data_IF_184786536800
#
_entry.id   IF_184786536800
#
_cell.length_a   1.000
_cell.length_b   1.000
_cell.length_c   1.000
_cell.angle_alpha   90.00
_cell.angle_beta   90.00
_cell.angle_gamma   90.00
#
_symmetry.space_group_name_H-M   'P 1'
#
loop_
_entity.id
_entity.type
_entity.pdbx_description
1 polymer ?
#
# COMPACT_ATOMS: atom_id res chain seq x y z
N UNK A 1 2.41 -18.80 8.60
CA UNK A 1 1.23 -18.61 9.42
C UNK A 1 0.75 -17.43 9.40
N UNK A 2 -0.10 -16.51 8.15
CA UNK A 2 0.27 -15.18 7.72
C UNK A 2 -0.65 -14.84 7.73
N UNK A 3 -0.84 -14.15 9.00
CA UNK A 3 -2.03 -12.95 9.45
C UNK A 3 -0.47 -11.89 10.14
N UNK A 4 -1.30 -11.09 9.25
CA UNK A 4 -0.87 -9.51 9.44
C UNK A 4 -1.42 -8.66 10.07
N UNK A 5 -0.79 -8.41 11.28
CA UNK A 5 -1.46 -7.65 12.63
C UNK A 5 -1.08 -5.98 12.31
N UNK A 6 -2.29 -5.03 12.02
CA UNK A 6 -2.17 -3.73 11.84
C UNK A 6 -3.19 -3.19 13.14
N UNK A 7 -1.81 -2.24 14.24
CA UNK A 7 -2.15 -2.02 15.61
C UNK A 7 -1.74 -0.56 15.60
N UNK A 8 -2.89 0.30 16.00
CA UNK A 8 -2.45 1.63 16.07
C UNK A 8 -1.91 1.95 17.21
N UNK A 9 -0.82 2.63 17.91
CA UNK A 9 -0.34 2.86 18.67
C UNK A 9 -0.89 3.97 20.01
N UNK A 10 -1.43 4.73 18.93
CA UNK A 10 -2.64 6.12 19.92
C UNK A 10 -3.72 5.94 19.93
N UNK A 11 -4.25 6.67 21.19
CA UNK A 11 -6.21 6.12 21.95
C UNK A 11 -7.04 5.81 20.41
N UNK A 12 -6.60 6.92 19.69
CA UNK A 12 -7.69 6.61 18.28
C UNK A 12 -7.11 6.67 17.19
N UNK A 13 -7.45 5.92 16.16
CA UNK A 13 -6.92 6.46 14.71
C UNK A 13 -7.33 8.04 14.21
N UNK A 14 -6.06 8.06 13.58
CA UNK A 14 -6.51 10.03 13.36
C UNK A 14 -6.55 9.44 11.97
N UNK A 15 -7.08 11.24 11.55
CA UNK A 15 -7.99 11.49 10.06
C UNK A 15 -6.98 10.82 9.20
N UNK A 16 -5.76 11.33 9.34
CA UNK A 16 -4.74 11.12 8.31
C UNK A 16 -4.78 9.00 8.26
N UNK A 17 -4.45 8.49 9.39
CA UNK A 17 -4.20 7.13 9.46
C UNK A 17 -5.62 6.15 9.45
N UNK A 18 -6.65 7.04 9.28
CA UNK A 18 -8.14 6.39 8.81
C UNK A 18 -8.50 6.80 7.08
N UNK A 19 -7.66 7.79 6.73
CA UNK A 19 -7.65 8.09 5.39
C UNK A 19 -7.01 7.16 4.29
N UNK A 20 -5.51 6.15 4.90
CA UNK A 20 -4.86 5.19 4.45
C UNK A 20 -5.45 3.73 4.83
N UNK A 21 -6.26 3.87 5.83
CA UNK A 21 -7.06 2.44 5.80
C UNK A 21 -8.56 1.98 4.72
N UNK A 22 -8.30 0.46 4.03
CA UNK A 22 -9.56 0.77 2.97
C UNK A 22 -10.81 0.37 3.95
N UNK A 23 -11.92 0.68 2.89
CA UNK A 23 -13.22 0.47 3.19
C UNK A 23 -13.40 -0.79 4.23
N UNK A 24 -14.74 -0.35 4.82
CA UNK A 24 -14.57 -1.13 5.72
C UNK A 24 -13.92 -1.58 7.26
N UNK A 25 -12.15 -1.12 7.08
CA UNK A 25 -11.59 -1.38 7.96
C UNK A 25 -11.58 0.26 8.88
N UNK A 26 -11.70 1.42 7.96
CA UNK A 26 -11.27 2.44 8.38
C UNK A 26 -12.77 2.81 8.85
N UNK A 27 -13.89 2.36 8.78
CA UNK A 27 -15.45 2.10 9.63
C UNK A 27 -15.10 2.07 10.87
N UNK A 28 -14.15 1.15 11.95
CA UNK A 28 -13.89 0.49 12.26
C UNK A 28 -12.98 1.33 13.35
N UNK A 29 -13.51 1.37 15.05
CA UNK A 29 -12.83 1.90 15.83
C UNK A 29 -11.78 1.10 16.91
N UNK A 30 -11.89 -0.44 16.32
CA UNK A 30 -10.91 -1.49 16.30
C UNK A 30 -9.32 -1.12 16.80
N UNK A 31 -8.60 -1.12 17.75
CA UNK A 31 -7.23 -0.85 17.49
C UNK A 31 -6.26 -1.81 17.10
N UNK A 32 -6.53 -2.86 16.74
CA UNK A 32 -5.76 -4.31 16.36
C UNK A 32 -7.06 -4.81 14.93
N UNK A 33 -6.25 -4.45 14.11
CA UNK A 33 -6.77 -5.92 12.63
C UNK A 33 -6.06 -6.28 12.23
N UNK A 34 -6.67 -7.50 12.66
CA UNK A 34 -6.50 -9.21 11.70
C UNK A 34 -6.53 -9.15 10.67
N UNK A 35 -5.61 -9.58 10.21
CA UNK A 35 -5.33 -9.45 8.02
C UNK A 35 -5.21 -11.18 8.26
N UNK A 36 -6.39 -12.10 8.05
CA UNK A 36 -6.23 -13.23 6.79
C UNK A 36 -6.16 -12.94 5.55
N UNK A 37 -5.10 -12.87 4.67
CA UNK A 37 -4.52 -12.33 3.34
C UNK A 37 -4.72 -13.78 1.93
N UNK A 38 -6.00 -14.04 1.75
CA UNK A 38 -5.89 -14.93 0.48
C UNK A 38 -5.31 -14.05 -0.68
N UNK A 39 -4.64 -13.93 -1.11
CA UNK A 39 -3.82 -13.53 -2.27
C UNK A 39 -3.61 -14.68 -3.34
N UNK A 40 -3.27 -15.90 -3.82
CA UNK A 40 -2.83 -16.84 -4.39
C UNK A 40 -4.23 -17.94 -4.84
N UNK A 41 -5.15 -18.28 -3.53
CA UNK A 41 -6.23 -18.84 -3.48
C UNK A 41 -7.20 -17.96 -3.14
N UNK A 42 -8.73 -18.86 -3.60
CA UNK A 42 -9.61 -18.23 -3.11
C UNK A 42 -10.35 -18.01 -2.03
N UNK A 43 -11.20 -17.30 -1.67
CA UNK A 43 -11.83 -17.53 0.13
C UNK A 43 -11.93 -19.03 0.37
N UNK A 44 -12.24 -19.63 1.24
CA UNK A 44 -12.46 -20.74 1.76
C UNK A 44 -13.10 -20.75 3.08
N UNK A 45 -14.01 -22.03 3.57
CA UNK A 45 -14.80 -22.08 4.97
C UNK A 45 -13.33 -21.86 6.26
N UNK A 46 -12.23 -22.84 6.03
CA UNK A 46 -11.23 -22.62 6.65
C UNK A 46 -10.69 -21.40 6.86
N UNK A 47 -10.58 -20.50 5.88
CA UNK A 47 -9.72 -19.60 5.98
C UNK A 47 -10.61 -18.28 6.86
N UNK A 48 -12.38 -18.44 6.65
CA UNK A 48 -12.96 -17.53 7.59
C UNK A 48 -13.11 -18.19 8.88
N UNK A 49 -12.86 -19.17 9.31
CA UNK A 49 -12.49 -20.42 10.74
C UNK A 49 -11.54 -19.82 11.37
N UNK A 50 -10.58 -19.74 10.69
CA UNK A 50 -9.11 -19.18 11.16
C UNK A 50 -8.91 -18.05 11.26
N UNK A 51 -9.67 -17.01 10.53
CA UNK A 51 -9.38 -15.68 11.18
C UNK A 51 -10.42 -14.79 12.13
N UNK A 52 -12.04 -16.16 12.33
CA UNK A 52 -12.72 -15.82 13.36
C UNK A 52 -11.45 -16.97 14.86
N UNK A 53 -10.82 -17.84 14.38
CA UNK A 53 -10.21 -18.43 15.75
C UNK A 53 -9.06 -17.51 16.27
N UNK A 54 -8.33 -17.24 15.33
CA UNK A 54 -7.23 -15.77 15.57
C UNK A 54 -7.64 -14.82 16.47
N UNK A 55 -8.76 -14.31 16.07
CA UNK A 55 -9.50 -13.10 16.57
C UNK A 55 -9.80 -13.20 18.16
N UNK A 56 -10.08 -14.67 18.06
CA UNK A 56 -10.65 -15.27 19.68
C UNK A 56 -9.28 -15.18 20.67
N UNK A 57 -8.46 -15.81 20.15
CA UNK A 57 -6.85 -16.51 20.77
C UNK A 57 -5.98 -15.43 21.17
N UNK A 58 -6.04 -14.49 20.19
CA UNK A 58 -5.50 -12.98 20.21
C UNK A 58 -5.70 -12.25 21.61
N UNK A 59 -7.15 -12.16 21.48
CA UNK A 59 -7.97 -11.17 22.13
C UNK A 59 -7.45 -12.42 23.61
N UNK A 60 -7.56 -13.31 24.23
CA UNK A 60 -7.97 -13.73 25.37
C UNK A 60 -6.04 -13.96 25.56
N UNK A 61 -5.08 -13.93 25.02
CA UNK A 61 -3.78 -13.55 25.32
C UNK A 61 -3.29 -11.98 25.51
N UNK A 62 -4.11 -11.29 24.65
CA UNK A 62 -3.67 -9.39 25.10
C UNK A 62 -4.43 -8.92 25.89
N UNK A 63 -5.44 -9.95 26.61
CA UNK A 63 -6.43 -9.35 27.32
C UNK A 63 -7.52 -7.95 26.54
N UNK A 64 -8.11 -8.52 25.45
CA UNK A 64 -8.59 -7.14 24.58
C UNK A 64 -10.14 -7.65 24.27
N UNK A 65 -11.07 -6.73 24.54
CA UNK A 65 -12.37 -6.78 24.40
C UNK A 65 -12.70 -7.35 22.35
N UNK A 66 -14.35 -7.50 23.19
CA UNK A 66 -14.55 -7.84 21.19
C UNK A 66 -14.15 -6.37 20.61
N UNK A 67 -14.97 -5.34 20.80
CA UNK A 67 -14.20 -3.66 20.58
C UNK A 67 -13.24 -3.49 19.57
N UNK A 68 -12.03 -4.14 20.59
CA UNK A 68 -10.63 -3.59 20.39
C UNK A 68 -10.65 -4.36 19.28
N UNK A 69 -10.50 -5.75 18.73
CA UNK A 69 -10.15 -5.87 17.93
C UNK A 69 -11.12 -6.26 16.30
N UNK A 70 -10.58 -6.33 14.93
CA UNK A 70 -11.40 -7.06 13.63
C UNK A 70 -10.77 -7.63 13.28
N UNK A 71 -11.31 -9.39 13.09
CA UNK A 71 -10.90 -9.92 12.12
C UNK A 71 -10.95 -9.59 10.78
N UNK A 72 -10.62 -9.80 9.37
CA UNK A 72 -10.84 -9.48 8.29
C UNK A 72 -9.52 -10.57 7.65
N UNK A 73 -10.69 -11.46 6.81
CA UNK A 73 -10.47 -11.88 5.69
C UNK A 73 -9.98 -11.02 4.39
N UNK A 74 -9.06 -10.74 3.67
CA UNK A 74 -8.76 -9.72 2.59
C UNK A 74 -8.33 -11.02 1.48
N UNK A 75 -8.96 -10.92 0.21
CA UNK A 75 -9.22 -11.40 -1.07
C UNK A 75 -8.81 -11.03 -2.24
N UNK A 76 -7.39 -11.53 -2.61
CA UNK A 76 -7.29 -10.59 -3.99
C UNK A 76 -8.11 -11.20 -5.60
N UNK A 77 -8.73 -12.40 -4.85
CA UNK A 77 -9.53 -13.24 -6.12
C UNK A 77 -10.83 -12.57 -5.82
N UNK A 78 -12.20 -12.81 -6.42
CA UNK A 78 -13.66 -12.59 -6.26
C UNK A 78 -13.73 -13.71 -5.92
N UNK A 79 -14.40 -13.85 -4.72
CA UNK A 79 -15.54 -15.35 -4.28
C UNK A 79 -16.49 -15.71 -5.37
N UNK A 80 -16.76 -16.56 -5.26
CA UNK A 80 -18.01 -17.15 -6.41
C UNK A 80 -19.28 -16.94 -5.34
N UNK A 81 -20.09 -16.18 -6.12
CA UNK A 81 -21.72 -15.80 -5.54
C UNK A 81 -22.17 -17.11 -4.72
N UNK A 82 -22.49 -18.27 -5.07
CA UNK A 82 -22.90 -19.68 -4.67
C UNK A 82 -21.83 -19.72 -3.01
N UNK A 83 -20.66 -19.57 -2.89
CA UNK A 83 -20.15 -19.69 -1.81
C UNK A 83 -20.27 -18.34 -0.66
N UNK A 84 -20.55 -17.38 -1.14
CA UNK A 84 -20.73 -16.30 -0.20
C UNK A 84 -22.05 -16.35 0.19
N UNK A 85 -22.98 -16.74 -0.53
CA UNK A 85 -24.45 -17.15 0.26
C UNK A 85 -24.24 -18.29 0.97
N UNK A 86 -23.70 -19.02 0.74
CA UNK A 86 -23.53 -20.51 1.27
C UNK A 86 -22.85 -20.01 3.22
N UNK A 87 -21.88 -18.83 3.45
CA UNK A 87 -21.33 -18.42 4.10
C UNK A 87 -22.30 -17.51 5.11
N UNK A 88 -23.38 -17.03 4.68
CA UNK A 88 -24.21 -15.75 4.66
C UNK A 88 -23.55 -14.65 4.97
N UNK A 89 -22.67 -14.48 3.54
CA UNK A 89 -22.08 -12.95 3.72
C UNK A 89 -22.99 -12.25 2.60
N UNK A 90 -23.05 -11.24 2.92
CA UNK A 90 -24.18 -9.87 2.12
C UNK A 90 -22.95 -8.78 2.38
N UNK A 91 -23.12 -8.16 1.09
CA UNK A 91 -22.35 -6.77 0.90
C UNK A 91 -23.00 -5.94 1.40
N UNK A 92 -22.24 -5.10 2.18
CA UNK A 92 -22.76 -3.86 3.15
C UNK A 92 -22.21 -2.85 2.22
N UNK A 93 -21.26 -2.79 1.99
CA UNK A 93 -20.86 -1.73 0.98
C UNK A 93 -19.67 -2.50 -0.07
N UNK A 94 -19.73 -1.52 -1.45
CA UNK A 94 -19.29 -2.10 -2.52
C UNK A 94 -17.68 -2.89 -2.16
N UNK A 95 -17.51 -4.31 -2.38
CA UNK A 95 -16.54 -4.71 -1.69
C UNK A 95 -16.39 -5.15 -0.49
N UNK A 96 -17.18 -5.05 0.61
CA UNK A 96 -17.05 -5.31 1.76
C UNK A 96 -18.13 -5.88 2.25
N UNK A 97 -18.07 -7.41 2.86
CA UNK A 97 -18.40 -8.17 2.62
C UNK A 97 -19.01 -8.61 4.73
N UNK A 98 -20.09 -8.72 4.82
CA UNK A 98 -20.38 -8.98 6.12
C UNK A 98 -21.63 -10.31 6.80
N UNK A 99 -21.20 -10.99 7.48
CA UNK A 99 -21.69 -12.39 8.06
C UNK A 99 -22.73 -12.39 8.86
N UNK A 100 -24.07 -12.33 9.23
CA UNK A 100 -24.11 -12.77 10.99
C UNK A 100 -24.32 -14.03 10.94
N UNK A 101 -23.76 -15.38 10.27
CA UNK A 101 -23.73 -16.34 10.98
C UNK A 101 -22.92 -16.44 12.58
N UNK A 102 -23.49 -16.86 13.19
CA UNK A 102 -23.05 -17.32 14.63
C UNK A 102 -21.49 -18.25 14.50
N UNK A 103 -20.69 -17.22 15.49
CA UNK A 103 -19.65 -17.80 15.85
C UNK A 103 -18.27 -16.50 14.63
N UNK A 104 -18.76 -16.80 13.35
CA UNK A 104 -17.66 -16.20 12.32
C UNK A 104 -18.55 -14.70 12.17
N UNK A 105 -19.58 -14.37 12.34
CA UNK A 105 -20.46 -13.02 12.74
C UNK A 105 -19.64 -11.72 12.86
N UNK A 106 -18.03 -11.49 13.13
CA UNK A 106 -17.01 -11.00 13.39
C UNK A 106 -16.32 -10.50 12.21
N UNK A 107 -16.30 -11.47 11.87
CA UNK A 107 -14.82 -11.03 10.40
C UNK A 107 -15.28 -10.57 9.24
N UNK A 108 -15.07 -9.74 8.78
CA UNK A 108 -15.23 -8.47 7.73
C UNK A 108 -14.76 -9.56 6.49
N UNK A 109 -14.93 -9.62 5.14
CA UNK A 109 -14.48 -9.88 4.47
C UNK A 109 -14.22 -8.75 3.42
N UNK A 110 -13.21 -8.75 2.98
CA UNK A 110 -12.37 -7.31 1.56
C UNK A 110 -12.22 -8.29 0.29
N UNK A 111 -12.78 -7.85 -0.42
CA UNK A 111 -13.01 -8.10 -1.98
C UNK A 111 -12.42 -7.49 -2.80
N UNK A 112 -10.78 -7.68 -3.14
CA UNK A 112 -10.42 -6.25 -3.88
C UNK A 112 -10.26 -5.85 -4.94
N UNK A 113 -11.04 -6.91 -5.50
CA UNK A 113 -11.60 -6.53 -6.60
C UNK A 113 -12.96 -6.12 -7.42
N UNK A 114 -13.54 -6.02 -5.80
CA UNK A 114 -14.95 -5.10 -5.81
C UNK A 114 -14.75 -3.41 -5.23
N UNK A 115 -13.33 -3.26 -4.30
CA UNK A 115 -13.65 -2.47 -3.88
C UNK A 115 -13.49 -0.98 -4.87
N UNK A 116 -14.22 -0.07 -4.53
CA UNK A 116 -14.10 1.47 -5.43
C UNK A 116 -12.42 1.86 -5.80
N UNK A 117 -11.92 2.10 -6.47
CA UNK A 117 -10.79 3.33 -6.77
C UNK A 117 -10.11 4.12 -6.10
N UNK A 118 -10.96 4.41 -4.80
CA UNK A 118 -10.48 5.09 -3.96
C UNK A 118 -9.24 5.86 -3.34
N UNK A 119 -8.53 6.95 -3.19
CA UNK A 119 -7.52 6.63 -2.80
C UNK A 119 -6.64 5.66 -1.74
N UNK A 120 -7.92 5.89 -0.66
CA UNK A 120 -7.65 4.77 0.58
C UNK A 120 -7.50 3.10 0.82
N UNK A 121 -7.93 3.12 -0.86
CA UNK A 121 -8.42 1.22 -1.35
C UNK A 121 -6.99 0.70 -2.15
N UNK A 122 -6.28 2.39 -2.12
CA UNK A 122 -4.94 1.88 -3.60
C UNK A 122 -3.81 0.73 -2.92
N UNK A 123 -3.80 1.33 -1.93
CA UNK A 123 -2.96 -0.11 -1.46
C UNK A 123 -2.84 -1.47 -1.48
N UNK A 124 -3.99 -1.65 -0.82
CA UNK A 124 -4.37 -3.33 -0.65
C UNK A 124 -5.26 -3.37 -2.34
N UNK A 125 -5.69 -2.44 -3.03
CA UNK A 125 -5.62 -3.02 -4.18
C UNK A 125 -4.64 -2.94 -5.59
N UNK A 126 -3.73 -3.04 -4.94
CA UNK A 126 -2.09 -3.45 -5.50
C UNK A 126 -2.14 -5.12 -5.71
N UNK A 127 -2.30 -5.47 -4.70
CA UNK A 127 -2.91 -7.24 -4.45
C UNK A 127 -4.06 -7.43 -4.88
N UNK A 128 -4.72 -7.09 -5.89
CA UNK A 128 -6.05 -7.36 -6.49
C UNK A 128 -5.62 -8.29 -8.03
N UNK A 129 -6.34 -9.39 -7.94
CA UNK A 129 -6.23 -10.75 -8.90
C UNK A 129 -6.01 -9.88 -10.24
N UNK A 130 -6.57 -9.37 -10.42
CA UNK A 130 -7.21 -8.99 -11.90
C UNK A 130 -6.70 -7.24 -12.19
N UNK A 131 -5.64 -7.45 -13.12
CA UNK A 131 -4.65 -6.05 -13.51
C UNK A 131 -4.77 -5.16 -13.54
N UNK A 132 -6.21 -4.95 -14.43
CA UNK A 132 -6.75 -3.25 -14.35
C UNK A 132 -7.05 -2.78 -13.00
N UNK A 133 -7.30 -4.02 -11.96
CA UNK A 133 -7.48 -3.25 -10.67
C UNK A 133 -6.15 -2.77 -10.33
N UNK A 134 -5.17 -3.53 -10.54
CA UNK A 134 -3.64 -2.87 -10.11
C UNK A 134 -3.09 -2.14 -10.29
N UNK A 135 -3.44 -1.85 -11.74
CA UNK A 135 -3.28 -0.85 -12.34
C UNK A 135 -3.75 0.72 -12.11
N UNK A 136 -5.08 0.84 -11.98
CA UNK A 136 -6.11 1.37 -11.69
C UNK A 136 -5.35 2.14 -10.06
N UNK A 137 -4.55 1.04 -9.59
CA UNK A 137 -4.12 1.33 -8.32
C UNK A 137 -3.00 2.15 -7.82
N UNK A 138 -2.16 1.68 -9.00
CA UNK A 138 -1.11 2.19 -9.29
C UNK A 138 -1.04 3.47 -9.43
N UNK A 139 -1.90 4.17 -10.53
CA UNK A 139 -2.26 5.17 -10.65
C UNK A 139 -2.83 6.00 -10.01
N UNK A 140 -3.45 5.70 -9.26
CA UNK A 140 -3.76 6.64 -7.65
C UNK A 140 -3.15 7.11 -7.12
N UNK A 141 -1.94 5.66 -6.56
CA UNK A 141 -1.23 5.88 -5.80
C UNK A 141 -0.01 7.34 -6.08
N UNK A 142 0.46 7.12 -7.52
CA UNK A 142 0.94 8.05 -7.95
C UNK A 142 0.75 9.74 -8.55
N UNK A 143 -0.58 9.53 -7.92
CA UNK A 143 -1.84 10.93 -8.33
C UNK A 143 -1.64 12.14 -7.04
N UNK A 144 -1.90 10.84 -5.87
CA UNK A 144 -2.37 11.37 -4.51
C UNK A 144 -1.71 11.19 -3.09
N UNK A 145 -0.81 10.42 -3.36
CA UNK A 145 0.05 9.74 -2.09
C UNK A 145 1.29 9.03 -1.70
N UNK A 146 2.14 9.50 -3.02
CA UNK A 146 3.39 8.74 -2.84
C UNK A 146 4.48 9.93 -2.69
N UNK A 147 3.49 11.42 -2.87
CA UNK A 147 4.67 12.53 -2.56
C UNK A 147 5.20 13.23 -1.88
N UNK A 148 4.31 12.53 -0.87
CA UNK A 148 4.75 12.66 1.13
C UNK A 148 6.53 11.61 1.33
N UNK A 149 6.69 10.37 0.48
CA UNK A 149 7.72 9.83 1.09
C UNK A 149 8.87 9.21 -0.35
N UNK A 150 9.63 9.46 -0.86
CA UNK A 150 10.77 9.00 -1.39
C UNK A 150 10.83 7.26 -1.48
N UNK A 151 11.10 6.94 -0.21
CA UNK A 151 11.01 5.48 0.25
C UNK A 151 9.42 4.99 -0.08
N UNK A 152 8.52 5.45 0.31
CA UNK A 152 7.16 4.77 -0.27
C UNK A 152 6.86 4.47 -1.70
N UNK A 153 7.48 5.60 -2.56
CA UNK A 153 7.46 5.55 -3.85
C UNK A 153 8.48 4.90 -4.14
N UNK A 154 9.35 4.97 -4.03
CA UNK A 154 10.34 3.59 -4.55
C UNK A 154 9.57 2.30 -4.34
N UNK A 155 9.27 2.19 -3.04
CA UNK A 155 8.65 0.58 -2.87
C UNK A 155 7.44 0.45 -3.53
N UNK A 156 6.95 1.55 -3.68
CA UNK A 156 5.44 1.34 -4.73
C UNK A 156 6.23 1.03 -6.35
N UNK A 157 6.90 1.69 -6.89
CA UNK A 157 7.89 1.82 -8.25
C UNK A 157 8.09 0.52 -7.99
N UNK A 158 8.93 -0.19 -6.70
CA UNK A 158 9.79 -1.58 -7.40
C UNK A 158 8.56 -3.07 -7.48
N UNK A 159 7.29 -2.60 -6.57
CA UNK A 159 6.41 -3.46 -6.26
C UNK A 159 5.90 -3.68 -7.75
N UNK A 160 5.32 -2.28 -8.26
CA UNK A 160 4.86 -2.53 -9.68
C UNK A 160 5.53 -3.29 -10.86
N UNK A 161 7.06 -2.96 -11.14
CA UNK A 161 7.43 -3.47 -11.82
C UNK A 161 7.67 -5.41 -11.06
N UNK A 162 7.77 -5.54 -10.03
CA UNK A 162 7.43 -7.03 -10.01
C UNK A 162 6.27 -7.80 -10.42
N UNK A 163 5.38 -7.06 -9.97
CA UNK A 163 3.87 -7.75 -10.24
C UNK A 163 3.92 -7.85 -11.74
N UNK A 164 4.25 -6.94 -12.52
CA UNK A 164 4.23 -6.56 -13.74
C UNK A 164 5.03 -7.99 -14.34
N UNK A 165 5.83 -8.30 -14.19
CA UNK A 165 7.40 -8.70 -15.23
C UNK A 165 6.83 -10.42 -14.62
N UNK A 166 6.27 -10.57 -13.38
CA UNK A 166 6.30 -12.21 -13.22
C UNK A 166 5.05 -12.38 -13.83
N UNK A 167 4.18 -11.90 -13.24
CA UNK A 167 2.45 -12.14 -14.25
C UNK A 167 1.68 -13.06 -13.02
N UNK A 168 2.33 -13.81 -12.24
CA UNK A 168 2.26 -14.26 -11.36
C UNK A 168 3.31 -13.93 -10.20
N UNK A 169 3.60 -13.98 -8.83
CA UNK A 169 4.87 -13.99 -7.69
C UNK A 169 4.95 -15.49 -8.13
N UNK A 170 5.99 -15.69 -9.04
CA UNK A 170 6.55 -16.87 -8.74
C UNK A 170 7.49 -16.99 -7.73
N UNK A 171 6.76 -16.92 -6.20
CA UNK A 171 7.80 -17.23 -5.28
C UNK A 171 8.57 -18.23 -4.70
N UNK A 172 9.51 -19.00 -5.76
CA UNK A 172 10.42 -19.10 -5.80
C UNK A 172 11.72 -18.68 -5.56
N UNK A 173 11.57 -17.24 -6.30
CA UNK A 173 12.36 -15.84 -5.34
C UNK A 173 11.71 -15.08 -4.25
N UNK A 174 12.59 -15.50 -3.45
CA UNK A 174 11.94 -14.63 -1.74
C UNK A 174 11.92 -13.00 -2.04
N UNK A 175 10.94 -12.29 -2.37
CA UNK A 175 10.97 -10.92 -2.53
C UNK A 175 10.68 -10.39 -1.21
N UNK A 176 11.99 -10.02 -0.51
CA UNK A 176 11.53 -9.23 0.18
C UNK A 176 11.62 -7.78 0.56
N UNK A 177 10.74 -7.10 1.31
CA UNK A 177 10.76 -5.75 1.12
C UNK A 177 11.53 -4.77 0.81
N UNK A 178 12.99 -5.06 1.23
CA UNK A 178 14.22 -4.85 1.36
C UNK A 178 14.41 -4.57 -0.85
N UNK A 179 14.71 -5.91 -0.54
CA UNK A 179 14.32 -6.01 -2.35
C UNK A 179 13.80 -5.30 -3.27
N UNK A 180 12.66 -5.06 -2.69
CA UNK A 180 11.44 -4.45 -3.45
C UNK A 180 11.77 -2.88 -3.56
N UNK A 181 12.30 -2.15 -2.20
CA UNK A 181 12.58 -1.05 -2.15
C UNK A 181 14.13 -0.89 -3.39
N UNK A 182 14.86 -1.84 -3.22
CA UNK A 182 16.21 -1.60 -3.72
C UNK A 182 15.87 -1.56 -5.52
N UNK A 183 15.37 -2.06 -5.81
CA UNK A 183 14.44 -2.07 -7.43
C UNK A 183 13.79 -0.97 -7.69
N UNK A 184 13.08 -0.21 -6.76
CA UNK A 184 12.46 0.87 -7.07
C UNK A 184 13.36 2.38 -7.05
N UNK A 185 14.41 2.19 -5.63
CA UNK A 185 15.41 2.74 -5.85
C UNK A 185 16.22 2.99 -6.70
N UNK A 186 17.01 1.82 -7.26
CA UNK A 186 16.99 1.49 -8.37
C UNK A 186 16.61 2.13 -9.96
N UNK A 187 15.42 1.40 -10.10
CA UNK A 187 14.52 2.77 -11.07
C UNK A 187 14.55 4.31 -11.21
N UNK A 188 14.12 4.52 -9.91
CA UNK A 188 14.64 5.86 -9.90
C UNK A 188 15.64 6.78 -10.18
N UNK A 189 16.67 6.27 -9.49
CA UNK A 189 18.31 6.40 -10.27
C UNK A 189 18.09 6.50 -11.75
N UNK A 190 18.25 5.25 -12.02
CA UNK A 190 17.83 5.28 -13.43
C UNK A 190 17.09 6.38 -14.26
N UNK A 191 15.86 6.69 -13.94
CA UNK A 191 15.37 7.62 -14.86
C UNK A 191 15.78 8.84 -14.48
N UNK A 192 16.65 9.40 -13.11
CA UNK A 192 17.45 10.13 -13.25
C UNK A 192 18.80 10.54 -13.83
N UNK A 193 19.50 9.26 -13.75
CA UNK A 193 20.72 8.95 -14.78
C UNK A 193 20.60 9.28 -16.34
N UNK A 194 19.30 8.43 -16.89
CA UNK A 194 19.16 8.67 -18.17
C UNK A 194 18.21 9.78 -18.86
N UNK A 195 17.24 9.74 -17.99
CA UNK A 195 16.11 11.27 -18.70
C UNK A 195 16.78 12.32 -18.99
N UNK A 196 15.96 12.84 -20.09
CA UNK A 196 16.53 14.20 -20.82
C UNK A 196 16.71 14.84 -19.85
N UNK A 197 17.03 16.44 -20.14
CA UNK A 197 16.82 17.80 -19.23
C UNK A 197 15.30 17.75 -19.14
N UNK A 198 14.72 17.75 -20.14
CA UNK A 198 13.17 18.23 -20.17
C UNK A 198 12.49 17.10 -19.63
N UNK A 199 12.72 15.84 -19.32
CA UNK A 199 11.62 14.85 -18.43
C UNK A 199 12.01 15.13 -17.08
N UNK A 200 13.27 15.37 -16.52
CA UNK A 200 13.45 15.20 -15.58
C UNK A 200 13.13 17.19 -14.84
N UNK A 201 13.18 17.80 -15.21
CA UNK A 201 12.27 19.29 -15.28
C UNK A 201 10.57 19.49 -15.75
N UNK A 202 10.00 18.24 -16.51
CA UNK A 202 8.89 17.73 -16.69
C UNK A 202 7.82 17.85 -15.12
N UNK A 203 6.74 19.20 -14.99
CA UNK A 203 5.95 18.63 -13.75
C UNK A 203 6.86 20.08 -12.73
N UNK A 204 7.96 20.26 -13.15
CA UNK A 204 7.94 21.48 -12.26
C UNK A 204 7.21 22.99 -13.03
N UNK A 205 6.50 23.58 -11.87
CA UNK A 205 5.89 24.83 -12.44
C UNK A 205 7.02 26.08 -12.42
N UNK A 206 6.74 27.42 -12.93
CA UNK A 206 7.18 28.51 -13.20
C UNK A 206 8.57 29.22 -11.88
N UNK A 207 7.45 28.75 -10.70
CA UNK A 207 8.42 29.01 -9.67
C UNK A 207 9.59 28.32 -8.85
N UNK A 208 9.48 27.13 -9.34
CA UNK A 208 9.87 26.23 -9.01
C UNK A 208 11.60 25.83 -10.01
N UNK A 209 11.16 26.22 -11.28
CA UNK A 209 12.33 26.52 -11.97
C UNK A 209 13.03 27.50 -11.85
N UNK A 210 12.16 28.38 -11.29
CA UNK A 210 13.10 29.90 -11.29
C UNK A 210 13.94 29.45 -10.01
N UNK A 211 13.14 29.33 -9.06
CA UNK A 211 14.17 28.93 -7.34
C UNK A 211 15.70 27.41 -8.07
N UNK A 212 15.25 26.65 -9.22
CA UNK A 212 16.28 26.14 -9.25
C UNK A 212 17.98 26.73 -10.02
N UNK A 213 17.28 27.47 -11.13
CA UNK A 213 18.03 28.72 -11.53
C UNK A 213 19.30 29.32 -10.59
N UNK A 214 18.27 30.06 -9.46
CA UNK A 214 18.84 30.71 -8.60
C UNK A 214 20.17 29.52 -7.56
N UNK A 215 19.42 28.07 -7.74
CA UNK A 215 20.47 27.73 -6.98
C UNK A 215 21.79 27.63 -8.05
N UNK A 216 21.44 27.24 -9.06
CA UNK A 216 22.77 27.14 -10.39
C UNK A 216 23.83 28.03 -10.01
N UNK A 217 22.89 29.50 -10.20
CA UNK A 217 24.02 31.30 -9.96
C UNK A 217 24.57 30.90 -8.36
N UNK A 218 23.81 30.68 -7.70
CA UNK A 218 24.67 30.52 -6.16
C UNK A 218 25.84 29.60 -6.40
N UNK A 219 26.25 27.96 -7.17
CA UNK A 219 27.01 27.38 -7.15
C UNK A 219 27.83 28.13 -8.00
N UNK A 220 27.58 28.56 -9.14
CA UNK A 220 28.85 29.32 -10.01
C UNK A 220 29.42 30.32 -9.68
N UNK A 221 28.51 31.08 -8.90
CA UNK A 221 29.34 32.63 -8.24
C UNK A 221 30.30 31.65 -7.05
N UNK A 222 29.86 30.70 -6.32
CA UNK A 222 30.34 30.14 -4.93
C UNK A 222 32.22 29.17 -5.88
N UNK A 223 32.03 28.78 -7.10
CA UNK A 223 33.49 28.23 -7.48
C UNK A 223 34.15 29.16 -8.53
N UNK A 224 33.62 30.13 -8.47
CA UNK A 224 34.30 31.44 -8.83
C UNK A 224 35.11 32.05 -7.94
N UNK A 225 34.43 32.19 -6.63
CA UNK A 225 35.26 32.82 -5.46
C UNK A 225 36.49 31.92 -4.88
N UNK A 226 36.23 30.60 -4.95
CA UNK A 226 37.31 29.78 -5.32
C UNK A 226 38.89 29.66 -6.10
N UNK A 227 38.46 29.92 -7.23
CA UNK A 227 39.65 29.83 -8.42
C UNK A 227 40.10 31.40 -8.39
N UNK A 228 40.14 32.39 -7.56
CA UNK A 228 41.08 33.63 -7.77
C UNK A 228 41.99 33.62 -6.92
N UNK A 229 42.50 32.46 -5.63
CA UNK A 229 43.23 32.47 -4.36
C UNK A 229 44.71 32.07 -5.20
N UNK A 230 44.64 31.08 -6.38
CA UNK A 230 46.11 30.49 -6.63
C UNK A 230 46.58 31.41 -7.91
N UNK A 231 46.41 32.59 -8.58
CA UNK A 231 47.11 33.08 -9.55
C UNK A 231 48.13 34.49 -9.14
N UNK A 232 48.31 34.26 -8.00
CA UNK A 232 49.69 35.49 -7.10
C UNK A 232 50.42 34.50 -6.45
N UNK A 233 51.45 33.61 -7.11
CA UNK A 233 52.82 33.78 -6.86
C UNK A 233 53.34 32.58 -7.86
N UNK A 234 54.07 33.91 -9.11
CA UNK A 234 55.12 33.45 -10.02
C UNK A 234 56.15 34.73 -9.99
#
# INVERSE_FOLDING_TARGET
MDILLLRREGEAWTAAQRARLPDGVRDSAAAHILVEFKYTESVTEDGILRAAAYDLFYRQVQKLSRKQTLPVVLSAKTPQRRRLAKWGFEESQRGVFRTNLPFVGRVLLLVLNRLPASSNNALVKLFASRKQERDAAFASLYRDETAESTELHAYVLGLSQTLNVKGELNMAEALTPEKVLEYGKRIRELVFETGTLEERLAGLNAEERRALLRLLQEEMDAGAEGGADNSENA
#
